data_IF_987008582138
#
_entry.id   IF_987008582138
#
_cell.length_a   1.000
_cell.length_b   1.000
_cell.length_c   1.000
_cell.angle_alpha   90.00
_cell.angle_beta   90.00
_cell.angle_gamma   90.00
#
_symmetry.space_group_name_H-M   'P 1'
#
loop_
_entity.id
_entity.type
_entity.pdbx_description
1 polymer ?
#
# COMPACT_ATOMS: atom_id res chain seq x y z
N UNK A 1 45.45 -8.24 -2.02
CA UNK A 1 44.33 -8.36 -2.95
C UNK A 1 43.94 -6.85 -3.79
N UNK A 2 44.29 -6.95 -4.90
CA UNK A 2 44.22 -5.38 -5.58
C UNK A 2 42.94 -5.24 -6.16
N UNK A 3 41.78 -4.96 -5.43
CA UNK A 3 40.65 -4.04 -6.58
C UNK A 3 40.91 -3.12 -7.21
N UNK A 4 40.47 -3.34 -8.52
CA UNK A 4 40.54 -2.61 -9.53
C UNK A 4 39.24 -2.11 -9.84
N UNK A 5 38.78 -0.80 -9.34
CA UNK A 5 37.60 -0.03 -9.93
C UNK A 5 37.80 0.77 -10.92
N UNK A 6 36.76 0.55 -12.05
CA UNK A 6 36.74 0.48 -13.43
C UNK A 6 34.92 1.47 -13.18
N UNK A 7 35.04 2.37 -13.89
CA UNK A 7 33.86 3.48 -13.87
C UNK A 7 32.75 2.56 -14.58
N UNK A 8 31.52 2.45 -14.63
CA UNK A 8 30.73 2.25 -15.67
C UNK A 8 30.65 3.96 -16.66
N UNK A 9 31.00 4.11 -17.89
CA UNK A 9 30.72 5.21 -18.24
C UNK A 9 29.51 6.35 -18.35
N UNK A 10 29.67 7.29 -19.42
CA UNK A 10 28.55 8.29 -19.19
C UNK A 10 27.46 8.11 -19.79
N UNK A 11 26.32 7.39 -19.48
CA UNK A 11 25.48 6.46 -20.41
C UNK A 11 24.58 6.27 -19.39
N UNK A 12 23.28 7.32 -19.15
CA UNK A 12 22.28 6.88 -18.65
C UNK A 12 22.01 6.85 -17.13
N UNK A 13 20.23 6.27 -16.81
CA UNK A 13 20.63 5.98 -15.37
C UNK A 13 21.41 4.63 -15.24
N UNK A 14 22.13 4.42 -14.05
CA UNK A 14 22.40 3.10 -13.48
C UNK A 14 21.94 2.88 -12.27
N UNK A 15 21.78 1.57 -11.63
CA UNK A 15 20.71 1.07 -10.85
C UNK A 15 20.98 -0.59 -10.28
N UNK A 16 21.12 -0.84 -9.24
CA UNK A 16 20.78 -1.96 -9.35
C UNK A 16 20.02 -2.21 -8.53
N UNK A 17 18.88 -3.22 -8.04
CA UNK A 17 17.90 -3.53 -7.02
C UNK A 17 17.72 -5.39 -6.99
N UNK A 18 17.31 -5.34 -5.41
CA UNK A 18 16.94 -6.86 -5.25
C UNK A 18 15.39 -7.19 -5.76
N UNK A 19 15.19 -8.00 -6.50
CA UNK A 19 13.30 -8.55 -6.05
C UNK A 19 13.75 -9.74 -4.66
N UNK A 20 13.21 -9.44 -4.24
CA UNK A 20 12.90 -10.65 -3.18
C UNK A 20 11.32 -11.80 -3.79
N UNK A 21 11.36 -12.64 -3.28
CA UNK A 21 10.43 -13.88 -3.02
C UNK A 21 9.24 -13.11 -3.78
N UNK A 22 8.68 -13.66 -4.65
CA UNK A 22 7.22 -13.17 -5.26
C UNK A 22 7.51 -11.38 -6.00
N UNK A 23 8.26 -10.68 -5.70
CA UNK A 23 8.58 -9.18 -6.15
C UNK A 23 8.59 -9.40 -7.88
N UNK A 24 8.17 -8.63 -8.81
CA UNK A 24 8.23 -8.12 -10.08
C UNK A 24 8.94 -6.56 -10.03
N UNK A 25 10.17 -6.36 -11.45
CA UNK A 25 9.93 -5.43 -12.02
C UNK A 25 9.71 -5.28 -13.20
N UNK A 26 9.36 -4.07 -13.41
CA UNK A 26 8.84 -3.34 -15.16
C UNK A 26 7.38 -3.68 -15.05
N UNK A 27 6.56 -4.34 -16.06
CA UNK A 27 5.57 -3.36 -16.44
C UNK A 27 5.83 -1.71 -17.26
N UNK A 28 6.64 -1.70 -18.18
CA UNK A 28 7.01 -0.56 -18.89
C UNK A 28 7.20 -1.05 -20.60
N UNK A 29 6.45 -0.17 -21.12
CA UNK A 29 7.28 -0.24 -22.29
C UNK A 29 7.93 1.19 -22.57
N UNK A 30 9.01 0.92 -23.09
CA UNK A 30 9.97 1.68 -23.72
C UNK A 30 9.70 2.21 -25.29
N UNK A 31 9.79 3.64 -24.91
CA UNK A 31 9.29 4.11 -26.42
C UNK A 31 10.65 4.53 -27.57
N UNK A 32 12.07 5.02 -26.85
CA UNK A 32 12.86 5.56 -27.90
C UNK A 32 14.17 5.07 -26.93
N UNK A 33 14.08 4.75 -25.85
CA UNK A 33 15.18 4.43 -25.12
C UNK A 33 15.70 2.77 -25.05
N UNK A 34 17.06 2.00 -25.21
CA UNK A 34 17.77 0.89 -25.12
C UNK A 34 17.70 1.27 -23.38
N UNK A 35 17.64 -0.49 -23.24
CA UNK A 35 17.92 -0.82 -21.39
C UNK A 35 18.43 -1.87 -21.71
N UNK A 36 19.93 -2.48 -20.63
CA UNK A 36 20.19 -3.07 -20.47
C UNK A 36 20.02 -3.70 -19.07
N UNK A 37 19.90 -5.04 -19.28
CA UNK A 37 19.59 -5.71 -17.80
C UNK A 37 20.15 -7.03 -17.52
N UNK A 38 20.98 -6.96 -16.08
CA UNK A 38 22.03 -7.92 -15.64
C UNK A 38 21.17 -8.77 -14.58
N UNK A 39 20.39 -10.02 -14.82
CA UNK A 39 19.68 -10.56 -13.53
C UNK A 39 20.75 -11.86 -13.09
N UNK A 40 21.17 -11.55 -11.96
CA UNK A 40 21.78 -12.36 -11.09
C UNK A 40 20.79 -13.66 -10.13
N UNK A 41 20.82 -14.64 -10.45
CA UNK A 41 19.83 -15.54 -9.90
C UNK A 41 20.27 -17.20 -9.41
N UNK A 42 19.83 -17.45 -8.49
CA UNK A 42 20.20 -18.49 -7.18
C UNK A 42 19.04 -19.72 -7.21
N UNK A 43 17.83 -19.22 -7.59
CA UNK A 43 16.80 -19.62 -7.91
C UNK A 43 15.73 -19.71 -9.08
N UNK A 44 14.43 -19.66 -8.77
CA UNK A 44 13.83 -19.43 -10.34
C UNK A 44 13.04 -18.39 -10.22
N UNK A 45 13.29 -17.70 -11.80
CA UNK A 45 12.45 -16.57 -12.09
C UNK A 45 11.85 -16.89 -13.45
N UNK A 46 11.41 -15.96 -13.61
CA UNK A 46 10.59 -15.78 -15.33
C UNK A 46 10.45 -14.06 -15.74
N UNK A 47 10.69 -13.95 -17.33
CA UNK A 47 11.00 -12.96 -18.08
C UNK A 47 9.84 -12.76 -19.09
N UNK A 48 8.77 -12.02 -18.56
CA UNK A 48 7.61 -11.22 -19.93
C UNK A 48 8.19 -10.31 -20.45
N UNK A 49 7.82 -10.52 -22.12
CA UNK A 49 8.41 -9.31 -22.86
C UNK A 49 7.85 -9.54 -23.83
N UNK A 50 7.18 -8.17 -24.61
CA UNK A 50 6.77 -8.12 -25.80
C UNK A 50 7.49 -7.35 -27.00
N UNK A 51 7.60 -7.48 -28.39
CA UNK A 51 7.99 -6.66 -29.33
C UNK A 51 7.34 -4.89 -29.82
N UNK A 52 6.36 -4.92 -28.73
CA UNK A 52 5.41 -3.86 -29.06
C UNK A 52 4.44 -3.75 -28.94
N UNK A 53 3.57 -2.65 -29.47
CA UNK A 53 2.17 -2.45 -29.71
C UNK A 53 1.44 -3.63 -31.01
N UNK A 54 0.57 -4.49 -30.23
CA UNK A 54 -0.05 -5.46 -30.59
C UNK A 54 0.69 -6.72 -31.19
N UNK A 55 1.99 -7.14 -30.43
CA UNK A 55 2.56 -8.39 -30.22
C UNK A 55 1.98 -9.05 -28.97
N UNK A 56 1.63 -10.36 -29.14
CA UNK A 56 1.93 -11.38 -27.85
C UNK A 56 2.69 -11.50 -26.57
N UNK A 57 2.69 -11.56 -25.61
CA UNK A 57 3.23 -11.58 -24.20
C UNK A 57 4.25 -12.89 -24.55
N UNK A 58 5.10 -12.28 -25.29
CA UNK A 58 6.16 -13.82 -24.69
C UNK A 58 6.56 -14.23 -23.31
N UNK A 59 6.96 -15.55 -22.95
CA UNK A 59 7.43 -16.04 -21.52
C UNK A 59 8.55 -16.51 -21.55
N UNK A 60 9.48 -16.10 -20.70
CA UNK A 60 10.69 -17.41 -20.73
C UNK A 60 11.06 -17.56 -19.13
N UNK A 61 11.29 -18.56 -18.32
CA UNK A 61 11.55 -19.32 -17.32
C UNK A 61 12.86 -19.45 -17.03
N UNK A 62 13.71 -19.32 -16.16
CA UNK A 62 15.12 -19.52 -16.07
C UNK A 62 14.98 -20.01 -14.50
N UNK A 63 16.30 -21.04 -13.80
CA UNK A 63 16.02 -21.67 -12.91
C UNK A 63 17.53 -22.60 -12.42
N UNK A 64 17.61 -22.44 -11.06
CA UNK A 64 19.23 -23.13 -10.77
C UNK A 64 19.55 -21.71 -10.41
N UNK A 65 21.24 -21.72 -10.33
CA UNK A 65 22.35 -20.90 -10.70
C UNK A 65 22.78 -20.14 -11.62
N UNK A 66 23.05 -18.67 -11.76
CA UNK A 66 23.71 -18.02 -12.79
C UNK A 66 23.73 -16.46 -12.99
N UNK A 67 23.84 -15.88 -14.17
CA UNK A 67 23.91 -14.54 -14.49
C UNK A 67 23.20 -14.84 -16.43
N UNK A 68 22.45 -13.71 -16.52
CA UNK A 68 21.51 -13.41 -17.42
C UNK A 68 21.72 -12.22 -18.38
N UNK A 69 22.05 -11.78 -19.34
CA UNK A 69 22.22 -10.36 -20.01
C UNK A 69 20.99 -10.42 -20.50
N UNK A 70 20.28 -9.73 -21.04
CA UNK A 70 18.98 -9.45 -21.24
C UNK A 70 19.38 -7.38 -22.06
N UNK A 71 18.61 -7.39 -23.25
CA UNK A 71 19.17 -6.10 -24.04
C UNK A 71 17.54 -6.10 -24.27
N UNK A 72 16.98 -4.60 -24.02
CA UNK A 72 15.62 -4.87 -24.48
C UNK A 72 15.66 -3.43 -25.76
N UNK A 73 15.43 -4.04 -26.48
CA UNK A 73 14.59 -2.75 -27.85
C UNK A 73 13.99 -1.75 -27.59
N UNK A 74 13.80 -0.19 -28.19
CA UNK A 74 13.32 0.43 -27.95
C UNK A 74 11.67 -0.20 -28.77
N UNK A 75 10.71 0.40 -28.17
CA UNK A 75 9.12 -0.09 -28.59
C UNK A 75 9.08 -1.74 -28.25
N UNK A 76 9.61 -2.19 -27.35
CA UNK A 76 9.12 -2.99 -26.10
C UNK A 76 8.58 -3.12 -25.20
N UNK A 77 7.90 -4.19 -24.07
CA UNK A 77 8.04 -3.84 -23.02
C UNK A 77 8.67 -5.06 -22.25
N UNK A 78 8.94 -5.05 -20.93
CA UNK A 78 9.20 -6.12 -19.80
C UNK A 78 8.62 -6.12 -18.51
N UNK A 79 8.92 -7.25 -18.12
CA UNK A 79 8.78 -7.51 -16.84
C UNK A 79 9.58 -9.22 -16.08
N UNK A 80 10.15 -8.62 -14.84
CA UNK A 80 10.99 -9.65 -14.52
C UNK A 80 10.24 -9.98 -12.96
N UNK A 81 9.66 -11.43 -13.04
CA UNK A 81 8.62 -11.76 -11.62
C UNK A 81 10.10 -12.82 -11.36
N UNK A 82 10.14 -12.63 -9.55
CA UNK A 82 11.11 -14.02 -8.96
C UNK A 82 9.78 -14.96 -8.46
N UNK A 83 9.95 -15.97 -8.86
CA UNK A 83 9.30 -16.89 -8.69
C UNK A 83 9.98 -17.80 -7.57
N UNK A 84 11.29 -17.52 -7.80
CA UNK A 84 12.14 -18.54 -6.37
C UNK A 84 11.87 -17.75 -4.47
N UNK A 85 12.26 -18.72 -3.97
CA UNK A 85 12.57 -18.29 -2.64
C UNK A 85 13.87 -17.08 -2.14
N UNK A 86 14.55 -17.79 -3.08
CA UNK A 86 15.93 -16.54 -3.10
C UNK A 86 15.76 -15.38 -3.97
N UNK A 87 16.72 -14.52 -3.04
CA UNK A 87 17.19 -12.99 -3.82
C UNK A 87 17.27 -12.92 -5.09
N UNK A 88 16.81 -12.18 -5.90
CA UNK A 88 17.21 -12.04 -7.19
C UNK A 88 17.73 -10.87 -7.73
N UNK A 89 19.02 -10.52 -7.95
CA UNK A 89 19.44 -9.22 -8.58
C UNK A 89 19.40 -8.52 -9.50
N UNK A 90 19.06 -7.40 -9.74
CA UNK A 90 18.76 -7.09 -11.40
C UNK A 90 19.68 -5.80 -11.31
N UNK A 91 20.47 -5.76 -12.09
CA UNK A 91 21.90 -3.94 -12.39
C UNK A 91 20.74 -3.78 -13.55
N UNK A 92 20.96 -2.36 -13.99
CA UNK A 92 19.83 -1.80 -14.88
C UNK A 92 20.94 -0.77 -15.54
N UNK A 93 20.80 -0.83 -16.66
CA UNK A 93 21.83 0.48 -17.59
C UNK A 93 20.64 0.91 -18.39
N UNK A 94 20.13 2.11 -18.52
CA UNK A 94 19.32 2.84 -19.39
C UNK A 94 18.71 4.29 -19.58
N UNK A 95 18.13 4.78 -20.43
CA UNK A 95 18.01 6.08 -20.06
C UNK A 95 15.84 5.75 -19.41
N UNK A 96 15.25 6.47 -18.71
CA UNK A 96 14.48 6.63 -17.47
C UNK A 96 13.17 7.37 -18.17
N UNK A 97 13.51 8.39 -18.91
CA UNK A 97 12.78 9.73 -19.27
C UNK A 97 11.78 9.29 -20.57
N UNK A 98 11.94 8.25 -20.78
CA UNK A 98 10.97 7.44 -21.77
C UNK A 98 10.36 5.97 -21.53
N UNK A 99 9.52 6.23 -20.33
CA UNK A 99 8.90 5.00 -20.02
C UNK A 99 7.54 4.94 -19.60
N UNK A 100 6.66 4.27 -20.67
CA UNK A 100 5.43 4.02 -19.76
C UNK A 100 4.59 2.87 -19.38
N UNK A 101 3.86 3.03 -18.77
CA UNK A 101 2.76 1.82 -17.53
C UNK A 101 2.42 0.73 -19.04
N UNK A 102 2.78 -0.23 -19.40
CA UNK A 102 2.04 -1.53 -19.56
C UNK A 102 2.15 -3.00 -19.07
N UNK A 103 1.39 -3.81 -18.90
CA UNK A 103 0.59 -4.94 -18.14
C UNK A 103 1.34 -5.85 -18.98
N UNK A 104 2.33 -6.73 -18.88
CA UNK A 104 2.62 -7.90 -18.86
C UNK A 104 2.28 -9.15 -18.05
N UNK A 105 2.17 -8.67 -16.89
CA UNK A 105 2.16 -9.68 -15.73
C UNK A 105 1.19 -9.53 -14.85
N UNK A 106 0.37 -10.11 -14.67
CA UNK A 106 -0.59 -9.42 -13.55
C UNK A 106 -0.53 -10.91 -12.30
N UNK A 107 1.03 -10.21 -11.65
CA UNK A 107 1.09 -10.92 -10.47
C UNK A 107 0.06 -11.23 -9.57
N UNK A 108 0.06 -12.56 -9.12
CA UNK A 108 -0.74 -12.80 -7.99
C UNK A 108 0.07 -11.74 -6.97
N UNK A 109 -0.14 -10.75 -7.19
CA UNK A 109 0.45 -9.63 -6.13
C UNK A 109 -0.41 -9.58 -4.43
N UNK A 110 0.21 -10.13 -3.50
CA UNK A 110 -0.16 -10.09 -1.98
C UNK A 110 -0.59 -8.96 -1.57
N UNK A 111 -1.50 -8.79 -1.46
CA UNK A 111 -2.24 -7.22 -1.08
C UNK A 111 -2.70 -7.61 0.42
N UNK A 112 -2.60 -6.76 1.27
CA UNK A 112 -3.47 -6.94 2.67
C UNK A 112 -4.43 -5.68 2.74
N UNK A 113 -5.31 -5.87 3.51
CA UNK A 113 -5.98 -4.39 4.38
C UNK A 113 -5.81 -5.01 6.19
N UNK A 114 -5.56 -3.65 6.76
CA UNK A 114 -5.53 -3.34 7.78
C UNK A 114 -5.94 -2.77 8.60
N UNK A 115 -6.29 -3.16 9.89
CA UNK A 115 -6.91 -2.26 11.29
C UNK A 115 -6.51 -2.52 12.46
N UNK A 116 -6.83 -1.20 13.06
CA UNK A 116 -6.17 -1.32 14.33
C UNK A 116 -7.33 -1.61 15.46
N UNK A 117 -6.65 -2.69 16.08
CA UNK A 117 -7.10 -3.45 17.31
C UNK A 117 -6.34 -2.37 18.57
N UNK A 118 -6.61 -3.00 19.77
CA UNK A 118 -6.33 -2.78 20.72
C UNK A 118 -5.05 -3.29 21.50
N UNK A 119 -4.43 -4.51 20.90
CA UNK A 119 -2.91 -4.47 21.07
C UNK A 119 -2.30 -4.42 20.01
N UNK A 120 -2.80 -3.95 18.70
CA UNK A 120 -1.38 -4.65 17.65
C UNK A 120 -2.65 -4.18 16.46
N UNK A 121 -2.45 -4.65 15.08
CA UNK A 121 -3.34 -4.33 13.69
C UNK A 121 -3.35 -5.97 13.44
N UNK A 122 -4.87 -5.97 13.28
CA UNK A 122 -5.61 -7.22 12.03
C UNK A 122 -5.75 -6.63 11.05
N UNK A 123 -4.84 -8.11 10.34
CA UNK A 123 -4.19 -7.93 8.41
C UNK A 123 -5.59 -8.96 8.32
N UNK A 124 -6.02 -8.65 6.70
CA UNK A 124 -6.77 -9.61 5.64
C UNK A 124 -5.37 -9.52 4.64
N UNK A 125 -5.28 -11.09 4.53
CA UNK A 125 -4.14 -10.87 3.39
C UNK A 125 -4.60 -11.77 2.51
N UNK A 126 -4.84 -11.09 1.42
CA UNK A 126 -5.03 -11.95 0.24
C UNK A 126 -3.34 -12.42 -1.04
N UNK A 127 -3.73 -13.87 -0.92
CA UNK A 127 -2.92 -14.23 -1.91
C UNK A 127 -3.02 -15.37 -2.71
N UNK A 128 -3.45 -14.75 -3.91
CA UNK A 128 -4.42 -15.46 -5.59
C UNK A 128 -5.93 -15.13 -4.84
N UNK A 129 -6.32 -16.29 -4.58
CA UNK A 129 -8.01 -16.39 -4.23
C UNK A 129 -7.79 -16.82 -2.68
N UNK A 130 -6.84 -17.20 -2.00
CA UNK A 130 -6.39 -17.57 -0.52
C UNK A 130 -6.85 -16.19 0.65
N UNK A 131 -7.37 -15.72 1.46
CA UNK A 131 -7.65 -14.65 2.33
C UNK A 131 -6.73 -15.49 3.85
N UNK A 132 -6.07 -15.31 4.48
CA UNK A 132 -6.16 -15.54 5.95
C UNK A 132 -6.14 -14.17 6.70
N UNK A 133 -6.26 -14.37 7.76
CA UNK A 133 -6.22 -13.25 8.62
C UNK A 133 -5.48 -13.34 9.73
N UNK A 134 -4.55 -12.40 10.37
CA UNK A 134 -3.20 -12.27 11.06
C UNK A 134 -3.10 -11.50 12.25
N UNK A 135 -2.76 -11.31 12.98
CA UNK A 135 -2.44 -10.34 13.92
C UNK A 135 -1.15 -9.56 13.80
N UNK A 136 -0.77 -8.65 14.02
CA UNK A 136 0.28 -8.42 13.82
C UNK A 136 0.04 -7.23 15.07
N UNK A 137 1.37 -7.77 15.98
CA UNK A 137 2.18 -7.17 17.53
C UNK A 137 2.73 -6.31 17.53
N UNK A 138 4.13 -6.21 16.49
CA UNK A 138 5.10 -5.46 16.46
C UNK A 138 5.68 -4.37 15.68
N UNK A 139 6.12 -3.96 15.57
CA UNK A 139 6.68 -2.86 14.58
C UNK A 139 7.34 -3.72 13.47
N UNK A 140 8.00 -5.08 13.92
CA UNK A 140 8.85 -5.99 12.81
C UNK A 140 7.53 -6.69 11.99
N UNK A 141 6.60 -7.03 12.99
CA UNK A 141 5.18 -7.60 11.87
C UNK A 141 4.93 -6.99 10.94
N UNK A 142 4.62 -5.68 11.07
CA UNK A 142 4.12 -4.68 10.41
C UNK A 142 4.70 -4.28 9.25
N UNK A 143 5.88 -4.03 9.95
CA UNK A 143 6.98 -4.11 8.67
C UNK A 143 7.05 -5.15 7.56
N UNK A 144 6.98 -6.70 8.12
CA UNK A 144 7.29 -7.89 7.86
C UNK A 144 6.02 -7.53 6.41
N UNK A 145 4.55 -6.89 6.90
CA UNK A 145 3.41 -7.50 6.30
C UNK A 145 4.03 -5.68 4.88
N UNK A 146 4.16 -5.32 5.21
CA UNK A 146 4.69 -3.93 4.21
C UNK A 146 5.51 -4.39 3.14
N UNK A 147 6.39 -5.34 3.48
CA UNK A 147 7.39 -5.60 2.99
C UNK A 147 7.26 -7.12 1.86
N UNK A 148 6.22 -7.21 2.37
CA UNK A 148 5.33 -9.00 1.59
C UNK A 148 4.47 -8.44 0.81
N UNK A 149 3.81 -7.46 0.65
CA UNK A 149 3.16 -7.38 -0.10
C UNK A 149 3.05 -6.12 -0.77
N UNK A 150 2.42 -5.91 -2.43
CA UNK A 150 2.24 -5.56 -2.98
C UNK A 150 1.60 -3.90 -3.11
N UNK A 151 0.57 -4.17 -2.21
CA UNK A 151 -0.51 -2.86 -1.56
C UNK A 151 -0.52 -3.32 -0.62
N UNK A 152 -0.62 -2.43 0.45
CA UNK A 152 -1.31 -2.35 1.73
C UNK A 152 -2.29 -1.31 2.17
N UNK A 153 -3.82 -1.67 2.37
CA UNK A 153 -4.45 -0.27 2.63
C UNK A 153 -4.72 -0.66 4.01
N UNK A 154 -4.42 0.70 4.72
CA UNK A 154 -4.71 0.49 6.26
C UNK A 154 -5.41 1.78 6.42
N UNK A 155 -6.32 1.46 7.77
CA UNK A 155 -6.89 2.46 8.86
C UNK A 155 -6.10 3.08 9.61
N UNK A 156 -5.67 3.93 8.88
CA UNK A 156 -4.77 5.00 9.77
C UNK A 156 -4.41 6.46 9.08
N UNK A 157 -4.73 7.46 9.88
CA UNK A 157 -3.98 8.52 9.21
C UNK A 157 -2.79 8.60 8.34
N UNK A 158 -2.46 8.99 7.18
CA UNK A 158 -0.86 8.94 6.74
C UNK A 158 -1.07 10.40 6.02
N UNK A 159 0.14 11.23 6.25
CA UNK A 159 0.49 12.66 6.17
C UNK A 159 -0.56 13.41 7.10
N UNK A 160 0.04 14.23 7.64
CA UNK A 160 -0.82 15.43 8.32
C UNK A 160 -0.30 16.50 8.30
N UNK A 161 -1.48 16.96 8.22
CA UNK A 161 -1.40 19.01 8.96
C UNK A 161 -0.89 19.40 10.16
N UNK A 162 0.27 20.22 9.62
CA UNK A 162 0.65 21.29 10.91
C UNK A 162 -0.41 22.13 11.31
N UNK A 163 -1.52 22.64 11.03
CA UNK A 163 -2.21 23.21 11.29
C UNK A 163 -3.51 23.61 10.42
N UNK A 164 -4.73 23.54 11.08
CA UNK A 164 -6.29 22.78 10.43
C UNK A 164 -6.01 21.62 10.08
N UNK A 165 -7.70 21.38 9.33
CA UNK A 165 -8.05 19.98 8.76
C UNK A 165 -7.43 19.24 7.80
N UNK A 166 -7.39 18.24 7.83
CA UNK A 166 -6.97 17.91 6.03
C UNK A 166 -7.96 17.76 5.32
N UNK A 167 -7.65 18.13 3.76
CA UNK A 167 -8.57 18.26 2.46
C UNK A 167 -9.32 16.92 2.75
N UNK A 168 -8.45 15.95 2.83
CA UNK A 168 -9.19 14.15 2.55
C UNK A 168 -10.24 14.13 3.60
N UNK A 169 -9.86 14.31 4.67
CA UNK A 169 -11.17 14.68 5.94
C UNK A 169 -12.41 14.50 5.57
N UNK A 170 -12.42 16.36 4.96
CA UNK A 170 -13.14 16.73 4.49
C UNK A 170 -13.91 16.70 3.16
N UNK A 171 -13.16 16.45 2.65
CA UNK A 171 -13.75 15.42 1.13
C UNK A 171 -14.01 13.47 1.72
N UNK A 172 -14.23 13.37 2.73
CA UNK A 172 -14.85 11.98 3.47
C UNK A 172 -16.24 12.10 4.13
N UNK A 173 -15.57 13.20 5.05
CA UNK A 173 -17.12 13.44 5.35
C UNK A 173 -18.38 13.77 4.34
N UNK A 174 -18.09 14.54 3.57
CA UNK A 174 -19.16 15.07 2.64
C UNK A 174 -19.39 13.68 1.70
N UNK A 175 -18.33 12.69 1.44
CA UNK A 175 -18.95 11.43 0.66
C UNK A 175 -19.24 10.51 1.33
N UNK A 176 -19.73 10.69 2.96
CA UNK A 176 -20.64 9.63 3.24
C UNK A 176 -21.85 10.07 3.86
N UNK A 177 -22.04 11.78 3.88
CA UNK A 177 -23.04 12.54 3.91
C UNK A 177 -23.68 12.12 5.76
N UNK A 178 -24.44 12.07 5.86
CA UNK A 178 -25.20 11.66 7.06
C UNK A 178 -24.61 10.43 7.79
N UNK A 179 -23.39 9.69 7.59
CA UNK A 179 -22.39 9.48 8.07
C UNK A 179 -21.08 9.80 8.38
N UNK A 180 -21.18 11.39 7.92
CA UNK A 180 -20.00 11.93 8.39
C UNK A 180 -19.30 12.33 9.69
N UNK A 181 -19.90 12.01 10.69
CA UNK A 181 -19.35 11.62 12.21
C UNK A 181 -18.80 10.74 12.25
N UNK A 182 -18.56 9.66 11.35
CA UNK A 182 -17.86 8.31 11.55
C UNK A 182 -15.87 8.80 11.03
N UNK A 183 -15.86 10.05 10.55
CA UNK A 183 -14.63 10.49 9.85
C UNK A 183 -14.29 11.22 11.31
N UNK A 184 -13.47 11.21 12.45
CA UNK A 184 -13.26 12.49 13.10
C UNK A 184 -11.57 12.34 13.15
N UNK A 185 -11.69 13.86 12.94
CA UNK A 185 -10.03 14.79 12.19
C UNK A 185 -9.01 14.11 12.81
N UNK A 186 -8.35 14.24 11.68
CA UNK A 186 -6.59 13.15 12.24
C UNK A 186 -6.17 14.09 13.12
N UNK A 187 -5.20 13.67 13.90
CA UNK A 187 -4.37 14.33 14.61
C UNK A 187 -3.67 15.22 14.03
N UNK A 188 -3.14 16.53 14.95
CA UNK A 188 -2.03 17.55 13.93
C UNK A 188 -0.65 17.08 14.07
N UNK A 189 0.63 16.80 13.32
CA UNK A 189 1.71 16.37 13.57
C UNK A 189 2.38 16.72 14.43
N UNK A 190 2.14 18.15 15.26
CA UNK A 190 2.87 18.22 16.42
C UNK A 190 2.27 17.68 17.66
N UNK A 191 1.18 17.20 17.79
CA UNK A 191 0.40 16.07 18.73
C UNK A 191 1.22 15.10 18.70
N UNK A 192 1.87 14.33 17.58
CA UNK A 192 1.88 12.68 17.61
C UNK A 192 3.90 13.05 18.62
N UNK A 193 4.35 14.01 19.20
CA UNK A 193 5.10 13.85 20.35
C UNK A 193 5.04 13.73 21.59
N UNK A 194 3.69 14.59 21.66
CA UNK A 194 2.98 14.89 23.51
C UNK A 194 3.07 13.38 23.39
N UNK A 195 2.51 13.53 24.93
CA UNK A 195 2.06 12.15 26.36
C UNK A 195 0.84 12.33 26.51
N UNK A 196 0.50 13.59 27.15
CA UNK A 196 -0.39 13.77 27.96
C UNK A 196 -1.85 14.79 27.54
N UNK A 197 -2.89 13.88 27.09
CA UNK A 197 -3.93 14.86 26.26
C UNK A 197 -4.45 15.87 26.67
N UNK A 198 -4.28 16.35 28.04
CA UNK A 198 -4.75 17.84 27.84
C UNK A 198 -3.20 18.90 27.41
N UNK A 199 -1.84 18.23 27.80
CA UNK A 199 -1.26 19.25 26.94
C UNK A 199 -1.59 18.97 25.14
N UNK A 200 -2.05 17.91 24.85
CA UNK A 200 -2.28 17.84 23.41
C UNK A 200 -3.34 18.40 23.22
N UNK A 201 -4.08 18.51 23.95
CA UNK A 201 -5.82 18.98 23.53
C UNK A 201 -5.63 20.76 23.70
N UNK A 202 -4.92 21.62 24.72
CA UNK A 202 -3.86 22.99 24.82
C UNK A 202 -3.73 23.26 23.24
N UNK A 203 -2.31 22.35 22.82
CA UNK A 203 -1.76 23.04 21.90
C UNK A 203 -2.47 22.39 20.13
N UNK A 204 -3.57 22.04 20.28
CA UNK A 204 -4.56 21.64 19.37
C UNK A 204 -5.55 22.83 19.12
N UNK A 205 -6.14 23.21 20.30
CA UNK A 205 -6.86 24.39 20.64
C UNK A 205 -5.82 25.53 19.89
N UNK A 206 -4.72 26.08 20.06
CA UNK A 206 -3.88 27.08 19.60
C UNK A 206 -3.57 26.80 18.20
N UNK A 207 -3.51 25.64 17.44
CA UNK A 207 -3.21 25.67 15.90
C UNK A 207 -4.58 25.64 15.42
N UNK A 208 -5.55 24.64 15.73
CA UNK A 208 -6.49 25.11 14.97
C UNK A 208 -7.76 25.20 14.89
N UNK A 209 -7.91 26.01 16.57
CA UNK A 209 -9.09 26.86 17.05
C UNK A 209 -10.00 25.68 17.75
N UNK A 210 -9.38 24.69 17.68
CA UNK A 210 -10.52 23.73 18.55
C UNK A 210 -9.10 22.25 18.74
N UNK A 211 -10.40 21.39 19.57
CA UNK A 211 -9.00 20.50 20.90
C UNK A 211 -9.26 19.19 19.97
N UNK A 212 -8.53 18.81 20.40
CA UNK A 212 -8.90 17.19 20.22
C UNK A 212 -9.72 16.07 20.70
N UNK A 213 -10.51 15.36 19.89
CA UNK A 213 -11.09 14.39 20.94
C UNK A 213 -10.44 13.24 21.15
N UNK A 214 -11.38 13.01 22.35
CA UNK A 214 -10.58 11.59 23.15
C UNK A 214 -10.55 10.16 21.60
N UNK A 215 -11.01 10.44 20.96
CA UNK A 215 -10.84 9.40 20.03
C UNK A 215 -10.02 9.71 18.96
N UNK A 216 -9.56 10.87 18.74
CA UNK A 216 -8.37 11.15 17.61
C UNK A 216 -6.85 11.00 18.43
N UNK A 217 -7.13 11.40 19.92
CA UNK A 217 -6.11 11.37 21.09
C UNK A 217 -5.61 9.56 20.74
N UNK A 218 -6.72 8.89 21.30
CA UNK A 218 -6.22 7.36 21.51
C UNK A 218 -6.12 6.70 20.29
N UNK A 219 -6.08 7.48 18.79
CA UNK A 219 -4.94 6.47 18.00
C UNK A 219 -3.98 7.36 17.51
N UNK A 220 -3.67 7.97 18.37
CA UNK A 220 -2.16 8.86 17.68
C UNK A 220 -0.83 8.15 18.14
N UNK A 221 -0.48 7.11 19.29
CA UNK A 221 0.18 6.15 19.36
C UNK A 221 0.49 5.02 17.60
N UNK A 222 -0.43 4.77 17.36
CA UNK A 222 -0.38 4.21 15.87
C UNK A 222 -0.55 4.93 15.05
N UNK A 223 -1.04 6.37 14.95
CA UNK A 223 -0.66 7.32 13.53
C UNK A 223 0.98 7.12 13.88
N UNK A 224 1.53 7.66 15.20
CA UNK A 224 2.87 7.85 14.64
C UNK A 224 3.63 6.51 14.91
N UNK A 225 3.34 5.84 14.91
CA UNK A 225 4.14 4.22 14.31
C UNK A 225 4.14 3.93 12.98
N UNK A 226 3.22 3.92 12.49
CA UNK A 226 2.98 4.12 11.24
C UNK A 226 4.08 5.23 10.44
N UNK A 227 3.32 6.50 10.86
CA UNK A 227 4.47 7.73 10.37
C UNK A 227 5.95 7.56 10.60
N UNK A 228 6.40 6.98 11.69
CA UNK A 228 7.78 6.60 11.51
C UNK A 228 8.41 5.62 10.93
N UNK A 229 7.63 4.23 10.90
CA UNK A 229 7.57 3.50 9.58
C UNK A 229 8.16 3.99 8.40
N UNK A 230 7.03 4.79 7.60
CA UNK A 230 6.76 5.24 6.23
C UNK A 230 8.19 6.45 6.12
N UNK A 231 8.58 7.18 7.29
CA UNK A 231 9.53 7.84 6.97
C UNK A 231 10.83 7.51 6.99
N UNK A 232 10.67 6.14 7.50
CA UNK A 232 12.03 5.22 7.81
C UNK A 232 12.89 4.53 6.68
N UNK A 233 11.03 4.16 5.38
CA UNK A 233 11.57 3.20 4.42
C UNK A 233 10.84 3.82 3.90
N UNK A 234 11.30 5.11 2.93
CA UNK A 234 10.93 5.56 1.48
C UNK A 234 9.72 4.84 0.74
N UNK A 235 10.63 3.55 0.66
CA UNK A 235 10.21 2.89 -0.57
C UNK A 235 8.51 2.30 0.11
N UNK A 236 8.42 2.38 1.32
CA UNK A 236 7.40 2.22 1.12
C UNK A 236 6.04 3.04 1.00
N UNK A 237 6.42 4.32 0.70
CA UNK A 237 5.29 5.35 0.26
C UNK A 237 4.39 5.32 -1.14
N UNK A 238 5.11 4.01 -1.68
CA UNK A 238 4.12 3.49 -2.56
C UNK A 238 3.22 1.95 -2.34
N UNK A 239 3.39 1.58 -1.64
CA UNK A 239 2.72 0.28 -1.08
C UNK A 239 1.60 0.60 -0.22
N UNK A 240 1.35 1.74 1.12
CA UNK A 240 0.93 1.75 1.79
C UNK A 240 0.10 2.94 1.87
N UNK A 241 -1.23 2.82 1.86
CA UNK A 241 -2.18 3.62 1.59
C UNK A 241 -3.26 3.65 2.62
N UNK A 242 -3.66 5.21 3.26
CA UNK A 242 -4.87 5.51 4.38
C UNK A 242 -5.70 4.95 3.68
N UNK A 243 -6.82 4.34 3.98
CA UNK A 243 -8.21 3.79 3.71
C UNK A 243 -8.97 4.27 4.66
N UNK A 244 -9.91 4.23 4.43
CA UNK A 244 -11.32 4.29 5.81
C UNK A 244 -12.27 3.79 5.36
N UNK A 245 -12.57 2.54 6.65
CA UNK A 245 -13.70 1.81 6.56
C UNK A 245 -14.64 1.85 5.82
N UNK A 246 -15.50 3.04 6.59
CA UNK A 246 -17.03 3.64 6.14
C UNK A 246 -16.91 4.16 5.08
N UNK A 247 -15.67 4.48 4.13
CA UNK A 247 -15.74 5.36 2.80
C UNK A 247 -15.75 3.98 1.46
N UNK A 248 -14.28 3.42 2.21
CA UNK A 248 -14.47 1.64 1.48
C UNK A 248 -15.97 0.88 1.54
N UNK A 249 -16.69 0.81 2.37
CA UNK A 249 -17.68 0.36 2.47
C UNK A 249 -19.01 0.96 1.98
N UNK A 250 -19.14 2.21 1.69
CA UNK A 250 -19.81 2.91 0.98
C UNK A 250 -19.45 2.84 -0.16
N UNK A 251 -18.06 3.07 -0.93
CA UNK A 251 -17.90 2.97 -2.29
C UNK A 251 -17.90 1.17 -2.83
N UNK A 252 -17.79 0.07 -1.94
CA UNK A 252 -18.46 -1.21 -1.94
C UNK A 252 -20.09 -1.17 -2.39
N UNK A 253 -20.59 -0.45 -1.67
CA UNK A 253 -21.96 -0.81 -1.67
C UNK A 253 -22.51 0.49 -2.48
N UNK A 254 -21.95 1.09 -3.67
CA UNK A 254 -22.69 1.02 -4.79
C UNK A 254 -22.57 2.75 -4.38
N UNK A 255 -21.83 3.42 -3.77
CA UNK A 255 -21.81 4.84 -2.99
C UNK A 255 -23.23 4.93 -2.08
N UNK A 256 -23.88 3.91 -1.31
CA UNK A 256 -24.80 4.28 -0.72
C UNK A 256 -23.82 3.47 0.55
N UNK A 257 -24.30 4.29 1.74
CA UNK A 257 -23.74 4.25 3.55
C UNK A 257 -24.70 3.44 3.79
N UNK A 258 -23.74 2.47 4.91
CA UNK A 258 -24.71 1.50 5.86
C UNK A 258 -25.28 2.30 6.59
N UNK A 259 -26.79 2.35 6.85
CA UNK A 259 -27.41 3.23 7.89
C UNK A 259 -26.98 2.68 9.31
N UNK A 260 -27.10 1.70 9.65
CA UNK A 260 -27.01 0.73 10.54
C UNK A 260 -25.73 0.77 11.02
N UNK A 261 -25.18 1.07 12.39
CA UNK A 261 -24.04 1.14 13.28
C UNK A 261 -23.69 -0.22 12.85
N UNK A 262 -21.81 -0.45 13.06
CA UNK A 262 -21.33 -1.08 12.90
C UNK A 262 -20.93 -1.89 14.63
N UNK A 263 -21.58 -1.33 15.39
CA UNK A 263 -21.80 -1.45 17.10
C UNK A 263 -22.98 -2.50 16.79
N UNK A 264 -24.17 -2.36 15.68
CA UNK A 264 -25.05 -3.07 16.17
C UNK A 264 -25.43 -4.53 15.33
N UNK A 265 -26.22 -5.49 15.78
CA UNK A 265 -25.89 -6.87 15.07
C UNK A 265 -26.25 -6.90 13.45
N UNK A 266 -27.47 -5.72 13.13
CA UNK A 266 -27.86 -5.88 11.72
C UNK A 266 -26.33 -4.75 10.91
N UNK A 267 -26.07 -3.88 11.58
CA UNK A 267 -24.84 -3.55 10.79
C UNK A 267 -23.61 -4.27 11.00
N UNK A 268 -23.40 -5.34 11.55
CA UNK A 268 -21.95 -6.15 11.82
C UNK A 268 -22.66 -7.51 10.23
N UNK A 269 -23.56 -7.82 10.51
CA UNK A 269 -24.30 -8.62 9.70
C UNK A 269 -24.70 -8.51 8.12
N UNK A 270 -24.99 -6.77 7.48
CA UNK A 270 -24.69 -6.57 6.68
C UNK A 270 -23.21 -6.01 6.23
N UNK A 271 -22.00 -5.34 6.78
CA UNK A 271 -21.20 -5.36 6.11
C UNK A 271 -20.75 -7.28 5.97
N UNK A 272 -20.67 -7.82 7.26
CA UNK A 272 -20.23 -9.61 6.31
C UNK A 272 -20.55 -10.14 5.46
N UNK A 273 -22.34 -9.63 4.88
CA UNK A 273 -22.76 -9.99 3.94
C UNK A 273 -21.97 -8.93 2.76
N UNK A 274 -22.00 -8.11 2.79
CA UNK A 274 -20.92 -7.35 1.74
C UNK A 274 -19.40 -8.47 1.58
N UNK A 275 -18.85 -8.66 2.40
CA UNK A 275 -17.64 -9.93 2.63
C UNK A 275 -17.87 -10.93 1.54
N UNK A 276 -18.58 -11.15 2.34
CA UNK A 276 -19.33 -13.00 2.00
C UNK A 276 -19.50 -12.72 0.71
N UNK A 277 -20.03 -11.91 0.06
CA UNK A 277 -20.27 -11.85 -1.52
C UNK A 277 -19.49 -11.57 -2.45
N UNK A 278 -18.16 -11.31 -2.19
CA UNK A 278 -17.78 -10.76 -2.47
C UNK A 278 -16.02 -11.15 -2.39
N UNK A 279 -15.52 -11.73 -1.53
CA UNK A 279 -14.87 -12.54 -0.71
C UNK A 279 -14.95 -14.32 0.06
N UNK A 280 -16.18 -14.75 -0.71
CA UNK A 280 -16.86 -16.22 -0.38
C UNK A 280 -16.33 -16.12 1.44
N UNK A 281 -16.34 -17.11 1.85
CA UNK A 281 -15.94 -17.45 2.97
C UNK A 281 -14.89 -16.23 4.20
N UNK A 282 -15.50 -15.34 4.51
CA UNK A 282 -14.86 -14.90 5.61
C UNK A 282 -13.76 -15.64 6.79
N UNK A 283 -12.98 -15.09 6.66
CA UNK A 283 -11.61 -15.88 7.23
C UNK A 283 -11.84 -15.79 9.17
N UNK A 284 -11.58 -17.02 9.57
CA UNK A 284 -12.10 -16.44 11.16
C UNK A 284 -11.33 -15.31 11.91
N UNK A 285 -12.10 -14.69 12.22
CA UNK A 285 -11.46 -13.73 13.51
C UNK A 285 -10.00 -13.83 14.37
N UNK A 286 -9.14 -13.45 14.30
CA UNK A 286 -8.38 -13.56 15.52
C UNK A 286 -8.19 -13.74 16.58
N UNK A 287 -7.30 -14.28 17.88
CA UNK A 287 -7.49 -13.95 19.12
C UNK A 287 -6.71 -12.42 18.93
N UNK A 288 -7.53 -11.49 19.92
CA UNK A 288 -7.03 -10.12 20.00
C UNK A 288 -7.95 -9.20 19.40
N UNK A 289 -8.34 -9.62 17.89
CA UNK A 289 -9.64 -8.84 17.04
C UNK A 289 -10.50 -8.77 17.59
N UNK A 290 -11.56 -7.79 17.02
CA UNK A 290 -13.13 -7.96 17.16
C UNK A 290 -13.47 -8.31 15.71
N UNK A 291 -14.62 -8.66 15.80
CA UNK A 291 -15.49 -8.96 14.46
C UNK A 291 -15.49 -7.75 13.95
N UNK A 292 -16.20 -6.71 14.40
CA UNK A 292 -15.62 -5.09 13.93
C UNK A 292 -14.36 -4.80 12.90
N UNK A 293 -13.74 -5.24 13.92
CA UNK A 293 -12.16 -4.97 13.34
C UNK A 293 -11.51 -5.80 12.18
N UNK A 294 -12.26 -6.85 11.93
CA UNK A 294 -11.58 -7.49 10.99
C UNK A 294 -12.42 -7.32 9.68
N UNK A 295 -14.05 -7.02 9.85
CA UNK A 295 -14.71 -6.75 8.99
C UNK A 295 -13.88 -5.21 8.36
N UNK A 296 -13.74 -3.96 9.13
CA UNK A 296 -13.11 -2.90 8.85
C UNK A 296 -11.61 -3.66 7.71
N UNK A 297 -10.83 -4.19 8.42
CA UNK A 297 -9.70 -4.88 7.63
C UNK A 297 -10.15 -5.63 6.26
N UNK A 298 -11.09 -6.11 6.13
CA UNK A 298 -11.92 -6.52 4.91
C UNK A 298 -12.16 -5.84 3.94
N UNK A 299 -12.53 -4.29 4.29
CA UNK A 299 -12.98 -3.04 3.52
C UNK A 299 -11.99 -2.48 3.33
N UNK A 300 -10.51 -2.56 4.40
CA UNK A 300 -9.31 -2.19 3.70
C UNK A 300 -8.91 -2.85 2.42
N UNK A 301 -9.13 -4.13 2.69
CA UNK A 301 -8.36 -5.29 2.06
C UNK A 301 -9.12 -5.29 0.17
N UNK A 302 -10.71 -4.87 0.52
CA UNK A 302 -10.98 -4.14 -0.69
C UNK A 302 -10.93 -3.82 -1.83
N UNK A 303 -10.73 -2.28 -0.84
CA UNK A 303 -9.60 -0.95 -1.13
C UNK A 303 -7.91 -1.58 -2.05
N UNK A 304 -7.78 -2.29 -1.46
CA UNK A 304 -6.53 -2.84 -1.85
C UNK A 304 -6.23 -3.28 -3.40
N UNK A 305 -7.36 -4.49 -3.40
CA UNK A 305 -7.68 -4.73 -4.91
C UNK A 305 -7.95 -3.83 -5.61
N UNK A 306 -8.54 -2.91 -5.22
CA UNK A 306 -8.75 -1.62 -6.65
C UNK A 306 -7.68 -0.55 -6.60
N UNK A 307 -6.91 -0.58 -5.37
CA UNK A 307 -5.40 0.40 -5.65
C UNK A 307 -4.66 -0.75 -6.89
N UNK A 308 -4.46 -2.17 -6.79
CA UNK A 308 -4.03 -2.93 -7.57
C UNK A 308 -4.45 -2.73 -9.35
N UNK A 309 -5.58 -2.93 -9.01
CA UNK A 309 -6.21 -2.87 -10.51
C UNK A 309 -6.61 -1.49 -10.97
N UNK A 310 -5.43 -0.31 -10.59
CA UNK A 310 -5.54 0.67 -11.42
C UNK A 310 -6.81 1.78 -10.70
N UNK A 311 -8.21 0.59 -10.25
CA UNK A 311 -9.27 1.26 -10.27
C UNK A 311 -9.84 1.96 -9.09
N UNK A 312 -8.90 2.36 -8.16
CA UNK A 312 -9.03 3.26 -6.61
C UNK A 312 -9.00 4.40 -7.28
N UNK A 313 -9.95 5.41 -5.83
CA UNK A 313 -10.50 6.25 -5.94
C UNK A 313 -9.58 7.38 -5.06
N UNK A 314 -9.31 8.53 -4.86
CA UNK A 314 -8.79 9.31 -4.26
C UNK A 314 -9.51 10.84 -4.10
N UNK A 315 -9.62 10.89 -2.47
CA UNK A 315 -10.39 11.94 -1.55
C UNK A 315 -8.84 12.28 -1.49
N UNK A 316 -9.37 13.97 -1.43
CA UNK A 316 -8.22 14.81 -0.78
C UNK A 316 -7.45 15.75 -1.95
N UNK A 317 -6.18 16.40 -1.55
CA UNK A 317 -5.27 17.41 -2.90
C UNK A 317 -4.12 16.42 -2.85
N UNK A 318 -3.83 15.45 -2.23
CA UNK A 318 -3.10 15.09 -2.32
C UNK A 318 -1.73 15.43 -2.10
N UNK A 319 -1.77 16.93 -1.40
CA UNK A 319 -0.85 17.79 -0.67
C UNK A 319 0.37 16.84 0.19
N UNK A 320 1.51 16.26 -0.40
CA UNK A 320 2.15 16.11 0.83
C UNK A 320 2.73 16.81 2.17
N UNK A 321 2.60 16.39 3.08
CA UNK A 321 3.32 17.05 4.25
C UNK A 321 4.73 17.46 4.45
N UNK A 322 5.25 17.84 5.57
CA UNK A 322 6.34 18.63 5.81
C UNK A 322 7.19 16.80 5.76
N UNK A 323 7.37 15.77 5.89
CA UNK A 323 7.98 14.41 5.75
C UNK A 323 7.56 14.25 4.46
N UNK A 324 6.89 14.81 3.79
CA UNK A 324 6.86 14.22 2.07
C UNK A 324 5.68 13.19 1.89
N UNK A 325 4.69 12.79 3.02
CA UNK A 325 3.67 12.06 2.82
C UNK A 325 2.74 12.26 2.36
N UNK A 326 2.00 11.77 1.21
CA UNK A 326 0.32 12.51 0.85
C UNK A 326 -0.60 12.25 1.88
N UNK A 327 -0.98 13.19 2.27
CA UNK A 327 -2.69 13.38 2.41
C UNK A 327 -3.71 13.01 1.82
N UNK A 328 -3.94 11.75 1.74
CA UNK A 328 -5.33 11.42 0.61
C UNK A 328 -6.10 9.74 1.26
N UNK A 329 -7.12 10.09 1.27
CA UNK A 329 -8.11 8.70 1.91
C UNK A 329 -8.18 8.08 0.42
N UNK A 330 -7.81 6.58 0.11
CA UNK A 330 -7.67 6.08 -1.30
C UNK A 330 -9.06 5.32 -0.95
N UNK A 331 -10.35 5.13 -1.90
CA UNK A 331 -11.48 3.38 -2.14
C UNK A 331 -11.51 3.20 -3.14
#
# INVERSE_FOLDING_TARGET
MSVRITPIGATGEHHAETLRSGGVRGNYFHRSARELLIVLYTDRWTLHFDGGADTDVETRSFSGAGAVRIEIDPLSAHAIQNDGGADLHVFVAGDADDREPRVLVELPARIAGVDGTRRGWVAMVKDGDAIEARMLMTDEDLLALFNACAVVAIDIPIGLSESGPRSCDHHARRFLGRRASSVFPAPLRPLLALREYNEANRIARDLQKRGISKQGWAIVPKVAQVDRLLQRHRHLRGRVYEVHPEVSFAAWNEHEVLAASKHSKEGLAARRALAEAHFGAVPATPKYASENDALDALAALWTAERILAGRARELGDARADLTGLPMRIVY
#
